data_IF_213071475256
#
_entry.id   IF_213071475256
#
_cell.length_a   1.000
_cell.length_b   1.000
_cell.length_c   1.000
_cell.angle_alpha   90.00
_cell.angle_beta   90.00
_cell.angle_gamma   90.00
#
_symmetry.space_group_name_H-M   'P 1'
#
loop_
_entity.id
_entity.type
_entity.pdbx_description
1 polymer ?
#
# COMPACT_ATOMS: atom_id res chain seq x y z
N UNK A 1 0.00 3.49 5.38
CA UNK A 1 1.17 2.91 5.75
C UNK A 1 1.80 2.55 4.79
N UNK A 2 3.48 2.38 5.16
CA UNK A 2 4.44 2.87 4.47
C UNK A 2 5.25 1.36 4.48
N UNK A 3 6.09 1.22 2.81
CA UNK A 3 6.99 -0.31 2.50
C UNK A 3 8.13 0.39 3.13
N UNK A 4 9.52 -0.48 3.65
CA UNK A 4 10.75 -0.33 4.29
C UNK A 4 11.41 0.18 3.04
N UNK A 5 11.52 0.54 2.47
CA UNK A 5 12.37 1.31 1.12
C UNK A 5 13.43 2.49 2.33
N UNK A 6 14.69 2.59 1.92
CA UNK A 6 15.33 3.51 2.68
C UNK A 6 14.66 4.60 2.70
N UNK A 7 14.50 5.64 1.79
CA UNK A 7 14.50 7.19 1.86
C UNK A 7 12.91 7.07 2.99
N UNK A 8 12.08 6.20 2.75
CA UNK A 8 10.74 6.44 3.97
C UNK A 8 11.01 5.78 5.23
N UNK A 9 12.53 5.50 5.57
CA UNK A 9 12.67 5.57 6.95
C UNK A 9 13.70 6.65 7.59
N UNK A 10 13.50 7.70 6.65
CA UNK A 10 14.51 8.39 7.52
C UNK A 10 13.96 9.47 8.80
N UNK A 11 14.88 9.87 9.25
CA UNK A 11 14.27 10.52 10.60
C UNK A 11 13.48 12.03 10.17
N UNK A 12 13.49 12.40 9.67
CA UNK A 12 12.99 13.03 8.69
C UNK A 12 11.61 13.03 8.24
N UNK A 13 11.16 11.92 7.46
CA UNK A 13 10.07 11.37 7.23
C UNK A 13 9.28 10.74 8.87
N UNK A 14 10.06 10.40 9.53
CA UNK A 14 9.22 9.52 10.51
C UNK A 14 8.50 10.87 11.51
N UNK A 15 9.40 11.71 12.08
CA UNK A 15 8.98 12.94 12.33
C UNK A 15 7.77 13.43 12.04
N UNK A 16 7.81 13.93 9.93
CA UNK A 16 6.84 14.25 9.70
C UNK A 16 5.35 13.42 9.93
N UNK A 17 5.53 12.04 9.43
CA UNK A 17 4.65 11.23 9.80
C UNK A 17 3.81 11.10 11.58
N UNK A 18 5.05 11.45 12.53
CA UNK A 18 4.32 11.61 13.49
C UNK A 18 3.63 12.97 14.04
N UNK A 19 3.74 13.98 13.23
CA UNK A 19 3.22 15.32 13.42
C UNK A 19 2.03 14.92 13.09
N UNK A 20 1.30 14.61 11.86
CA UNK A 20 0.35 14.49 11.38
C UNK A 20 -0.55 13.16 11.48
N UNK A 21 -0.04 11.76 12.07
CA UNK A 21 -0.81 10.54 12.31
C UNK A 21 -0.52 10.01 13.38
N UNK A 22 0.39 10.33 14.09
CA UNK A 22 1.26 10.03 15.55
C UNK A 22 1.20 7.99 15.46
N UNK A 23 0.49 8.20 16.76
CA UNK A 23 -0.18 6.17 16.59
C UNK A 23 -0.78 6.21 15.86
N UNK A 24 -1.13 6.40 14.41
CA UNK A 24 -1.71 5.30 13.52
C UNK A 24 -0.94 5.73 12.17
N UNK A 25 0.19 5.21 12.34
CA UNK A 25 1.60 4.94 11.51
C UNK A 25 1.54 3.28 11.67
N UNK A 26 1.36 2.79 10.50
CA UNK A 26 2.31 1.26 10.01
C UNK A 26 3.02 1.43 9.16
N UNK A 27 4.28 1.18 9.36
CA UNK A 27 5.67 1.36 8.56
C UNK A 27 7.11 0.53 9.81
N UNK A 28 7.86 -0.06 8.97
CA UNK A 28 8.89 -0.65 9.06
C UNK A 28 9.97 0.13 10.33
N UNK A 29 10.24 -0.16 11.38
CA UNK A 29 10.70 0.33 12.69
C UNK A 29 10.02 1.80 13.15
N UNK A 30 8.98 2.25 12.26
CA UNK A 30 8.33 3.42 13.16
C UNK A 30 8.14 3.45 14.47
N UNK A 31 7.64 2.62 15.06
CA UNK A 31 8.03 2.59 16.91
C UNK A 31 9.07 2.51 17.83
N UNK A 32 10.10 1.99 16.88
CA UNK A 32 11.49 2.00 17.22
C UNK A 32 12.33 3.77 16.98
N UNK A 33 11.49 4.88 16.39
CA UNK A 33 11.82 5.90 16.29
C UNK A 33 10.96 7.13 17.45
N UNK A 34 9.44 5.99 17.43
CA UNK A 34 8.26 7.39 18.16
C UNK A 34 7.99 7.16 19.77
N UNK A 35 8.19 5.49 19.26
CA UNK A 35 7.48 4.62 21.00
C UNK A 35 6.40 4.68 20.80
N UNK A 36 5.87 4.87 19.53
CA UNK A 36 3.76 4.57 19.05
C UNK A 36 3.79 3.91 17.37
N UNK A 37 2.66 3.59 17.26
CA UNK A 37 2.36 3.07 15.90
C UNK A 37 2.60 1.72 15.94
N UNK A 38 2.63 1.26 14.70
CA UNK A 38 2.78 -0.16 14.84
C UNK A 38 3.70 -0.45 13.58
N UNK A 39 4.83 -1.63 14.14
CA UNK A 39 5.50 -2.65 12.87
C UNK A 39 5.67 -2.89 11.99
N UNK A 40 5.94 -3.25 10.89
CA UNK A 40 5.95 -3.44 9.63
C UNK A 40 7.15 -4.50 9.04
N UNK A 41 6.02 -5.97 9.05
CA UNK A 41 7.71 -6.85 8.23
C UNK A 41 8.02 -6.55 7.01
N UNK A 42 9.54 -6.37 6.70
CA UNK A 42 10.18 -5.83 5.99
C UNK A 42 9.66 -7.53 4.48
N UNK A 43 9.67 -7.03 3.35
CA UNK A 43 9.66 -7.80 2.10
C UNK A 43 8.09 -8.09 2.18
N UNK A 44 7.11 -7.66 2.12
CA UNK A 44 5.49 -7.51 2.21
C UNK A 44 4.68 -7.01 1.07
N UNK A 45 4.89 -7.33 0.05
CA UNK A 45 4.12 -6.39 -0.74
C UNK A 45 3.04 -6.90 -1.12
N UNK A 46 2.55 -8.19 -0.50
CA UNK A 46 1.32 -9.26 -0.21
C UNK A 46 0.52 -8.38 0.20
N UNK A 47 1.36 -7.47 1.26
CA UNK A 47 0.27 -7.26 2.25
C UNK A 47 -0.38 -5.38 2.21
N UNK A 48 0.60 -4.72 1.33
CA UNK A 48 0.39 -3.63 0.32
C UNK A 48 -1.10 -3.46 -0.47
N UNK A 49 -2.33 -2.42 0.19
CA UNK A 49 -3.41 -2.45 -1.14
C UNK A 49 -2.91 -2.00 -2.29
N UNK A 50 -1.65 -1.03 -2.22
CA UNK A 50 -0.98 -0.38 -3.67
C UNK A 50 -0.49 -1.75 -4.52
N UNK A 51 0.46 -2.59 -3.94
CA UNK A 51 1.24 -3.13 -4.46
C UNK A 51 0.43 -4.45 -4.79
N UNK A 52 -0.66 -4.81 -3.79
CA UNK A 52 -1.31 -6.25 -4.29
C UNK A 52 -3.04 -5.80 -5.55
N UNK A 53 -2.97 -4.71 -5.20
CA UNK A 53 -4.51 -4.24 -6.02
C UNK A 53 -4.08 -2.74 -6.87
N UNK A 54 -3.90 -1.63 -6.51
CA UNK A 54 -3.84 -0.44 -7.19
C UNK A 54 -3.05 -0.55 -8.27
N UNK A 55 -1.64 -0.52 -8.40
CA UNK A 55 -0.79 -0.98 -9.40
C UNK A 55 -1.21 -1.74 -10.35
N UNK A 56 -1.45 -3.03 -10.22
CA UNK A 56 -2.08 -3.25 -10.77
C UNK A 56 -3.10 -3.50 -11.78
N UNK A 57 -3.81 -2.98 -11.43
CA UNK A 57 -5.35 -2.43 -11.84
C UNK A 57 -5.25 -1.22 -12.63
N UNK A 58 -4.36 -0.05 -12.43
CA UNK A 58 -3.95 1.34 -13.14
C UNK A 58 -3.05 0.43 -14.17
N UNK A 59 -2.07 -0.11 -14.08
CA UNK A 59 -1.70 -0.45 -15.47
C UNK A 59 -2.16 -1.47 -15.92
N UNK A 60 -3.90 -1.92 -16.17
CA UNK A 60 -4.22 -2.63 -16.72
C UNK A 60 -5.06 -1.77 -17.70
N UNK A 61 -5.41 -0.92 -16.88
CA UNK A 61 -6.27 0.07 -17.35
C UNK A 61 -5.87 1.38 -18.33
N UNK A 62 -4.58 1.93 -17.97
CA UNK A 62 -3.94 2.77 -18.49
C UNK A 62 -2.78 2.08 -19.83
N UNK A 63 -2.30 0.92 -19.44
CA UNK A 63 -1.07 -0.02 -20.43
C UNK A 63 -1.47 0.39 -21.90
N UNK A 64 -2.99 -0.43 -22.00
CA UNK A 64 -3.79 -0.48 -23.41
C UNK A 64 -3.94 0.54 -23.86
N UNK A 65 -4.49 2.18 -23.46
CA UNK A 65 -4.69 3.71 -24.26
C UNK A 65 -3.28 3.93 -24.70
N UNK A 66 -2.00 3.77 -24.42
CA UNK A 66 -0.78 3.54 -25.13
C UNK A 66 -0.53 5.46 -24.81
N UNK A 67 -0.51 5.84 -24.50
CA UNK A 67 -0.21 7.30 -23.51
C UNK A 67 0.73 7.63 -24.68
N UNK A 68 0.72 8.44 -25.36
CA UNK A 68 2.46 9.17 -26.19
C UNK A 68 3.09 10.28 -25.62
N UNK A 69 2.78 10.84 -24.22
CA UNK A 69 3.23 12.31 -23.60
C UNK A 69 2.70 11.97 -22.11
N UNK A 70 3.41 12.31 -21.07
CA UNK A 70 4.03 12.78 -19.92
C UNK A 70 2.32 13.13 -19.43
N UNK A 71 1.73 14.17 -20.02
CA UNK A 71 0.22 14.68 -20.03
C UNK A 71 -0.53 13.93 -20.00
N UNK A 72 -0.87 12.72 -21.00
CA UNK A 72 -1.60 11.90 -21.54
C UNK A 72 -1.76 10.54 -20.38
N UNK A 73 -0.70 10.48 -20.17
CA UNK A 73 0.07 9.34 -19.03
C UNK A 73 -0.67 9.96 -17.68
N UNK A 74 -0.38 11.19 -16.87
CA UNK A 74 -0.69 11.71 -16.00
C UNK A 74 -2.30 11.65 -15.97
N UNK A 75 -2.90 12.40 -17.03
CA UNK A 75 -4.15 12.21 -16.63
C UNK A 75 -4.75 10.76 -17.43
N UNK A 76 -4.46 9.79 -17.61
CA UNK A 76 -5.04 8.58 -17.53
C UNK A 76 -4.87 7.94 -16.22
N UNK A 77 -3.93 8.11 -15.76
CA UNK A 77 -3.64 7.52 -14.34
C UNK A 77 -4.89 8.13 -13.35
N UNK A 78 -5.10 9.39 -13.79
CA UNK A 78 -5.80 10.10 -12.69
C UNK A 78 -7.74 10.12 -12.89
N UNK A 79 -7.42 9.94 -14.11
CA UNK A 79 -9.41 9.28 -14.54
C UNK A 79 -9.20 7.81 -14.14
N UNK A 80 -8.45 7.09 -13.86
CA UNK A 80 -8.23 5.60 -13.97
C UNK A 80 -8.65 5.62 -12.08
N UNK A 81 -7.76 6.45 -11.59
CA UNK A 81 -7.94 6.60 -9.94
C UNK A 81 -9.78 7.08 -9.57
N UNK A 82 -10.42 8.09 -10.56
CA UNK A 82 -11.50 8.52 -10.22
C UNK A 82 -12.33 7.50 -10.41
N UNK A 83 -12.02 6.45 -11.35
CA UNK A 83 -13.11 5.40 -11.74
C UNK A 83 -13.29 4.53 -10.76
N UNK A 84 -12.40 4.29 -9.48
CA UNK A 84 -12.25 3.09 -8.44
C UNK A 84 -13.18 3.69 -7.35
N UNK A 85 -14.13 2.62 -7.71
CA UNK A 85 -15.45 2.98 -6.84
C UNK A 85 -15.43 2.56 -5.31
N UNK A 86 -15.27 3.86 -4.41
CA UNK A 86 -15.51 3.47 -3.08
C UNK A 86 -15.96 1.92 -2.26
N UNK A 87 -16.75 1.34 -2.96
CA UNK A 87 -17.25 -0.14 -2.66
C UNK A 87 -16.08 -1.13 -2.83
N UNK A 88 -15.03 -0.77 -4.25
CA UNK A 88 -13.74 -1.64 -4.57
C UNK A 88 -12.65 -0.89 -3.23
N UNK A 89 -12.89 0.07 -3.13
CA UNK A 89 -11.87 0.37 -1.90
C UNK A 89 -11.87 -0.11 -0.54
N UNK A 90 -13.43 -0.22 -0.23
CA UNK A 90 -13.87 -1.18 0.68
C UNK A 90 -13.41 -2.21 1.04
N UNK A 91 -13.76 -2.79 -0.17
CA UNK A 91 -13.45 -4.33 -0.52
C UNK A 91 -11.68 -4.82 -0.37
N UNK A 92 -11.22 -3.87 -0.74
CA UNK A 92 -9.82 -3.87 -0.79
C UNK A 92 -8.73 -3.93 0.57
N UNK A 93 -9.90 -3.14 1.63
CA UNK A 93 -9.50 -2.61 3.16
C UNK A 93 -9.74 -3.89 4.10
N UNK A 94 -11.08 -4.49 3.25
CA UNK A 94 -11.54 -5.77 3.83
C UNK A 94 -10.59 -6.94 3.45
N UNK A 95 -10.13 -7.07 2.28
CA UNK A 95 -9.05 -8.30 1.71
C UNK A 95 -7.70 -8.22 2.93
N UNK A 96 -7.44 -6.66 3.13
CA UNK A 96 -6.34 -6.40 3.86
C UNK A 96 -6.12 -7.29 5.14
N UNK A 97 -7.29 -7.51 5.62
CA UNK A 97 -7.31 -8.04 7.25
C UNK A 97 -7.27 -9.36 6.77
N UNK A 98 -8.15 -10.13 5.89
CA UNK A 98 -7.74 -11.36 5.58
C UNK A 98 -6.93 -11.74 5.35
N UNK A 99 -5.40 -11.23 4.34
CA UNK A 99 -4.46 -11.42 4.45
C UNK A 99 -3.56 -10.95 5.56
N UNK A 100 -3.34 -10.39 6.33
CA UNK A 100 -3.48 -10.31 8.18
C UNK A 100 -3.42 -11.65 8.69
N UNK A 101 -4.67 -12.61 8.35
CA UNK A 101 -5.42 -13.56 9.09
C UNK A 101 -4.46 -14.44 8.58
N UNK A 102 -4.41 -14.48 7.07
CA UNK A 102 -3.75 -15.66 6.45
C UNK A 102 -2.46 -15.87 6.54
N UNK A 103 -1.53 -14.70 6.94
CA UNK A 103 -0.28 -14.49 7.39
C UNK A 103 0.08 -15.45 8.49
N UNK A 104 -0.72 -15.02 9.33
CA UNK A 104 -0.84 -15.21 10.79
C UNK A 104 -0.94 -16.95 10.88
N UNK A 105 -1.98 -17.53 10.30
CA UNK A 105 -2.33 -18.68 10.23
C UNK A 105 -1.00 -19.32 9.11
N UNK A 106 -0.47 -19.02 8.50
CA UNK A 106 0.66 -19.57 7.55
C UNK A 106 2.29 -19.37 9.02
N UNK A 107 2.09 -18.67 9.79
CA UNK A 107 3.57 -18.59 10.32
C UNK A 107 4.16 -17.57 9.98
N UNK A 108 3.89 -16.76 8.90
CA UNK A 108 4.62 -15.93 8.17
C UNK A 108 5.24 -15.99 6.96
N UNK A 109 4.74 -17.23 6.47
CA UNK A 109 5.42 -17.60 4.84
C UNK A 109 4.47 -16.43 3.89
N UNK A 110 5.20 -16.67 2.90
CA UNK A 110 4.37 -16.16 1.43
C UNK A 110 3.30 -16.83 0.63
N UNK A 111 1.75 -16.20 0.43
CA UNK A 111 0.97 -16.69 -0.58
C UNK A 111 0.89 -15.85 -1.80
N UNK A 112 0.42 -16.26 -2.73
CA UNK A 112 0.43 -15.33 -3.88
C UNK A 112 -0.92 -14.51 -4.40
N UNK A 113 -2.06 -15.56 -4.24
CA UNK A 113 -3.22 -15.06 -4.09
C UNK A 113 -4.35 -15.30 -2.79
N UNK A 114 -4.91 -14.49 -2.00
CA UNK A 114 -6.12 -15.16 -1.62
C UNK A 114 -7.78 -14.44 -2.45
N UNK A 115 -8.13 -15.77 -2.97
CA UNK A 115 -9.08 -15.91 -3.80
C UNK A 115 -10.43 -15.34 -2.74
N UNK A 116 -11.41 -14.28 -3.13
CA UNK A 116 -12.71 -14.22 -2.53
C UNK A 116 -13.72 -14.28 -3.56
#
# INVERSE_FOLDING_TARGET
MQDGARPHRTEQVFRFLDEYFGNRVIALEYPKFTGAGMDWPPYSPDLTPCDYFLWGTLKDIVYPKHPATLDELESAICVSCESISVETVRNVMANFILRLRHLCCANGEHFENIVM
#
